data_IF_546190810320
#
_entry.id   IF_546190810320
#
_cell.length_a   1.000
_cell.length_b   1.000
_cell.length_c   1.000
_cell.angle_alpha   90.00
_cell.angle_beta   90.00
_cell.angle_gamma   90.00
#
_symmetry.space_group_name_H-M   'P 1'
#
loop_
_entity.id
_entity.type
_entity.pdbx_description
1 polymer ?
#
# COMPACT_ATOMS: atom_id res chain seq x y z
N UNK A 1 37.01 -27.46 -3.40
CA UNK A 1 36.47 -27.00 -1.82
C UNK A 1 36.41 -25.19 -2.21
N UNK A 2 34.75 -25.26 -2.10
CA UNK A 2 33.89 -24.58 -2.90
C UNK A 2 34.41 -22.97 -2.89
N UNK A 3 34.05 -22.04 -3.49
CA UNK A 3 34.42 -20.29 -3.30
C UNK A 3 32.08 -21.01 -3.46
N UNK A 4 32.12 -20.04 -1.64
CA UNK A 4 30.99 -19.89 -1.43
C UNK A 4 30.89 -18.05 -2.22
N UNK A 5 29.56 -18.05 -2.75
CA UNK A 5 29.45 -17.08 -3.73
C UNK A 5 29.06 -16.21 -3.30
N UNK A 6 29.45 -14.50 -2.74
CA UNK A 6 29.22 -13.57 -2.42
C UNK A 6 27.33 -13.22 -2.94
N UNK A 7 26.32 -14.11 -1.54
CA UNK A 7 24.91 -14.34 -2.29
C UNK A 7 24.17 -13.08 -2.11
N UNK A 8 24.93 -11.73 -1.48
CA UNK A 8 24.66 -10.49 -1.02
C UNK A 8 24.94 -9.37 -1.72
N UNK A 9 25.51 -9.32 -2.82
CA UNK A 9 25.93 -8.34 -3.59
C UNK A 9 24.37 -6.99 -3.18
N UNK A 10 24.87 -6.19 -2.73
CA UNK A 10 23.18 -4.85 -2.80
C UNK A 10 22.24 -4.98 -4.38
N UNK A 11 22.72 -4.93 -5.20
CA UNK A 11 22.49 -4.87 -6.46
C UNK A 11 21.66 -5.98 -7.22
N UNK A 12 21.87 -7.29 -6.27
CA UNK A 12 21.10 -8.39 -6.46
C UNK A 12 19.82 -8.43 -5.19
N UNK A 13 19.76 -7.67 -3.83
CA UNK A 13 18.57 -7.64 -3.16
C UNK A 13 17.79 -6.35 -4.21
N UNK A 14 18.10 -5.24 -5.10
CA UNK A 14 17.18 -4.33 -5.18
C UNK A 14 16.89 -4.52 -5.93
N UNK A 15 17.34 -5.66 -7.47
CA UNK A 15 16.86 -6.49 -8.85
C UNK A 15 15.79 -7.27 -8.12
N UNK A 16 16.27 -7.87 -7.65
CA UNK A 16 14.95 -9.49 -6.33
C UNK A 16 13.87 -8.54 -5.81
N UNK A 17 14.00 -8.14 -4.91
CA UNK A 17 12.87 -6.82 -4.63
C UNK A 17 11.63 -6.39 -5.40
N UNK A 18 12.33 -5.70 -6.64
CA UNK A 18 11.87 -5.03 -7.80
C UNK A 18 10.49 -6.13 -8.61
N UNK A 19 10.89 -7.55 -8.14
CA UNK A 19 10.05 -8.80 -9.07
C UNK A 19 8.69 -8.66 -8.87
N UNK A 20 7.70 -8.41 -9.57
CA UNK A 20 6.14 -8.26 -9.11
C UNK A 20 5.86 -9.60 -8.51
N UNK A 21 6.84 -11.19 -8.93
CA UNK A 21 6.39 -12.24 -7.60
C UNK A 21 6.36 -12.30 -6.41
N UNK A 22 7.92 -11.40 -6.16
CA UNK A 22 8.60 -10.96 -4.88
C UNK A 22 7.90 -10.29 -4.12
N UNK A 23 7.14 -8.85 -4.47
CA UNK A 23 6.12 -7.86 -4.12
C UNK A 23 4.99 -8.74 -4.11
N UNK A 24 4.62 -9.56 -5.02
CA UNK A 24 2.74 -10.03 -4.72
C UNK A 24 3.23 -11.06 -3.51
N UNK A 25 4.09 -11.79 -3.46
CA UNK A 25 4.56 -13.04 -2.37
C UNK A 25 4.30 -12.40 -0.83
N UNK A 26 5.05 -11.40 -0.75
CA UNK A 26 4.97 -10.63 0.31
C UNK A 26 4.01 -9.54 0.54
N UNK A 27 3.11 -9.24 -0.22
CA UNK A 27 1.80 -8.53 0.24
C UNK A 27 0.31 -9.51 0.28
N UNK A 28 0.34 -10.98 -0.13
CA UNK A 28 -0.43 -11.83 -0.04
C UNK A 28 -1.03 -11.79 1.71
N UNK A 29 0.18 -12.38 2.37
CA UNK A 29 -0.42 -12.51 4.14
C UNK A 29 -0.64 -11.31 4.52
N UNK A 30 -0.29 -10.25 4.36
CA UNK A 30 -1.10 -8.42 4.74
C UNK A 30 -2.71 -8.67 3.73
N UNK A 31 -2.64 -8.62 2.90
CA UNK A 31 -4.29 -8.73 1.96
C UNK A 31 -5.24 -9.84 3.20
N UNK A 32 -4.46 -10.86 2.97
CA UNK A 32 -5.77 -12.18 3.53
C UNK A 32 -5.25 -12.08 5.36
N UNK A 33 -4.64 -11.11 5.98
CA UNK A 33 -4.78 -10.63 7.21
C UNK A 33 -5.63 -9.50 7.64
N UNK A 34 -5.55 -8.74 6.32
CA UNK A 34 -6.39 -7.35 6.21
C UNK A 34 -8.12 -7.89 6.24
N UNK A 35 -8.31 -8.74 4.73
CA UNK A 35 -9.74 -9.17 4.87
C UNK A 35 -10.14 -10.03 5.69
N UNK A 36 -9.42 -11.07 6.64
CA UNK A 36 -9.82 -11.63 7.60
C UNK A 36 -10.04 -10.77 8.77
N UNK A 37 -9.61 -9.67 9.03
CA UNK A 37 -9.71 -8.69 9.90
C UNK A 37 -11.05 -8.13 9.90
N UNK A 38 -11.62 -7.56 8.75
CA UNK A 38 -12.55 -7.42 8.22
C UNK A 38 -13.51 -7.87 8.37
N UNK A 39 -13.71 -8.83 8.26
CA UNK A 39 -14.46 -10.32 8.59
C UNK A 39 -14.83 -10.52 10.07
N UNK A 40 -13.80 -10.65 10.35
CA UNK A 40 -13.77 -11.36 11.74
C UNK A 40 -14.35 -9.66 12.82
N UNK A 41 -13.70 -8.81 12.65
CA UNK A 41 -13.82 -7.36 13.26
C UNK A 41 -15.29 -6.46 12.70
N UNK A 42 -15.73 -6.73 11.56
CA UNK A 42 -16.85 -5.59 10.91
C UNK A 42 -18.04 -6.34 11.04
N UNK A 43 -18.46 -6.91 11.79
CA UNK A 43 -19.49 -7.56 12.17
C UNK A 43 -20.80 -6.97 12.21
N UNK A 44 -20.26 -5.53 12.59
CA UNK A 44 -21.37 -4.56 12.98
C UNK A 44 -21.90 -3.49 12.41
N UNK A 45 -20.27 -2.77 11.48
CA UNK A 45 -20.20 -1.97 10.46
C UNK A 45 -19.16 -2.12 9.96
N UNK A 46 -19.11 -3.06 8.81
CA UNK A 46 -17.57 -2.90 8.03
C UNK A 46 -17.27 -1.57 7.24
N UNK A 47 -17.95 -1.29 6.85
CA UNK A 47 -17.41 0.31 6.00
C UNK A 47 -16.68 1.12 7.26
N UNK A 48 -16.91 1.52 8.24
CA UNK A 48 -15.82 2.02 9.59
C UNK A 48 -15.05 1.43 9.81
N UNK A 49 -14.75 0.09 9.45
CA UNK A 49 -13.55 -0.42 9.37
C UNK A 49 -12.38 -0.63 8.53
N UNK A 50 -13.20 -0.24 6.80
CA UNK A 50 -12.30 0.00 5.42
C UNK A 50 -11.92 0.79 5.48
N UNK A 51 -10.42 0.97 5.36
CA UNK A 51 -9.56 2.32 4.78
C UNK A 51 -10.53 3.08 3.77
N UNK A 52 -10.23 4.03 3.41
CA UNK A 52 -10.03 5.10 2.33
C UNK A 52 -10.34 4.38 1.09
N UNK A 53 -9.25 4.48 0.78
CA UNK A 53 -8.51 3.39 -0.87
C UNK A 53 -9.92 2.23 -1.10
N UNK A 54 -10.06 1.48 -0.10
CA UNK A 54 -10.50 0.08 0.02
C UNK A 54 -11.97 0.58 -0.47
N UNK A 55 -12.35 1.40 1.00
CA UNK A 55 -13.91 2.35 0.06
C UNK A 55 -14.22 2.84 -1.33
N UNK A 56 -13.25 3.58 -1.86
CA UNK A 56 -13.37 4.38 -2.67
C UNK A 56 -13.17 3.35 -4.13
N UNK A 57 -12.32 1.86 -4.10
CA UNK A 57 -12.40 1.09 -5.08
C UNK A 57 -13.03 0.19 -5.27
N UNK A 58 -13.95 0.15 -4.23
CA UNK A 58 -15.15 -0.79 -4.40
C UNK A 58 -16.56 -0.02 -4.38
N UNK A 59 -16.22 1.12 -3.87
CA UNK A 59 -17.54 2.36 -4.60
C UNK A 59 -17.32 2.30 -6.34
N UNK A 60 -16.35 2.00 -6.50
CA UNK A 60 -16.15 2.57 -8.27
C UNK A 60 -16.49 1.20 -8.90
N UNK A 61 -15.85 -0.27 -8.14
CA UNK A 61 -16.74 -1.64 -8.64
C UNK A 61 -17.79 -1.33 -8.31
N UNK A 62 -18.41 -0.97 -7.50
CA UNK A 62 -20.13 -1.39 -7.23
C UNK A 62 -20.95 -0.14 -8.47
N UNK A 63 -20.30 0.91 -8.58
CA UNK A 63 -20.88 1.59 -9.73
C UNK A 63 -20.57 1.50 -11.08
N UNK A 64 -19.89 0.17 -11.07
CA UNK A 64 -19.48 -0.91 -12.55
C UNK A 64 -20.60 -1.67 -12.63
N UNK A 65 -20.93 -2.28 -11.48
CA UNK A 65 -22.57 -3.11 -11.31
C UNK A 65 -22.17 -4.96 -10.50
N UNK A 66 -20.51 -4.45 -10.07
CA UNK A 66 -19.86 -5.48 -9.05
C UNK A 66 -19.70 -5.35 -7.37
N UNK A 67 -20.74 -6.30 -6.67
CA UNK A 67 -20.96 -5.93 -5.66
C UNK A 67 -20.06 -6.97 -4.60
N UNK A 68 -19.96 -8.26 -5.09
CA UNK A 68 -19.12 -8.96 -4.01
C UNK A 68 -17.57 -8.27 -3.58
N UNK A 69 -18.05 -8.69 -2.28
CA UNK A 69 -16.48 -8.85 -1.36
C UNK A 69 -15.41 -9.47 -1.48
N UNK A 70 -14.98 -10.22 -2.00
CA UNK A 70 -13.81 -10.54 -2.62
C UNK A 70 -13.69 -10.54 -4.10
N UNK A 71 -14.01 -9.59 -4.82
CA UNK A 71 -13.81 -9.43 -5.96
C UNK A 71 -12.94 -8.11 -6.26
N UNK A 72 -12.32 -7.40 -5.12
CA UNK A 72 -11.42 -6.03 -5.02
C UNK A 72 -10.41 -7.24 -4.44
N UNK A 73 -9.81 -7.97 -3.30
CA UNK A 73 -8.81 -8.66 -3.42
C UNK A 73 -8.15 -9.69 -4.36
N UNK A 74 -9.59 -10.39 -5.18
CA UNK A 74 -9.03 -11.57 -6.60
C UNK A 74 -8.75 -10.29 -7.40
N UNK A 75 -9.32 -9.19 -7.65
CA UNK A 75 -8.98 -8.52 -8.88
C UNK A 75 -7.87 -8.52 -8.45
N UNK A 76 -6.77 -7.63 -7.60
CA UNK A 76 -5.69 -7.38 -7.27
C UNK A 76 -4.86 -8.48 -7.33
N UNK A 77 -5.22 -9.55 -6.96
CA UNK A 77 -4.15 -10.92 -7.47
C UNK A 77 -3.89 -11.40 -8.91
N UNK A 78 -5.59 -10.69 -9.49
CA UNK A 78 -5.43 -11.43 -11.19
C UNK A 78 -4.36 -9.90 -11.72
N UNK A 79 -4.72 -9.11 -11.70
CA UNK A 79 -3.62 -8.06 -11.96
C UNK A 79 -2.23 -8.58 -11.85
N UNK A 80 -1.77 -8.47 -10.99
CA UNK A 80 -0.36 -9.10 -9.89
C UNK A 80 -0.04 -10.39 -11.41
N UNK A 81 -1.02 -11.09 -10.75
CA UNK A 81 -0.28 -12.55 -11.72
C UNK A 81 -0.30 -12.40 -13.21
N UNK A 82 -1.20 -11.86 -13.78
CA UNK A 82 -1.37 -11.27 -15.00
C UNK A 82 -0.01 -10.58 -15.54
N UNK A 83 0.23 -9.44 -14.52
CA UNK A 83 1.73 -9.02 -15.00
C UNK A 83 2.63 -9.90 -14.75
N UNK A 84 2.84 -10.47 -13.85
CA UNK A 84 3.64 -11.52 -13.62
C UNK A 84 4.19 -12.21 -14.71
N UNK A 85 2.94 -12.76 -15.53
CA UNK A 85 2.88 -14.07 -16.88
C UNK A 85 3.16 -13.10 -18.13
N UNK A 86 2.86 -11.88 -17.86
CA UNK A 86 3.63 -10.78 -18.76
C UNK A 86 4.99 -10.61 -18.93
N UNK A 87 5.34 -10.11 -17.64
CA UNK A 87 6.83 -10.31 -17.40
C UNK A 87 7.59 -11.69 -17.85
N UNK A 88 6.96 -12.63 -17.84
CA UNK A 88 7.77 -13.91 -18.28
C UNK A 88 9.02 -14.15 -17.04
N UNK A 89 8.62 -13.40 -15.97
CA UNK A 89 9.99 -13.63 -14.76
C UNK A 89 10.07 -15.23 -14.06
N UNK A 90 10.99 -15.14 -13.68
CA UNK A 90 11.62 -16.71 -13.42
C UNK A 90 10.97 -16.58 -12.29
N UNK A 91 10.50 -18.10 -11.83
CA UNK A 91 9.69 -18.19 -10.43
C UNK A 91 10.87 -18.85 -9.09
N UNK A 92 11.45 -17.86 -8.56
CA UNK A 92 12.89 -18.12 -8.02
C UNK A 92 12.13 -16.99 -6.76
N UNK A 93 12.30 -17.53 -5.74
CA UNK A 93 11.89 -16.79 -4.50
C UNK A 93 12.89 -17.27 -3.42
N UNK A 94 13.66 -15.74 -2.79
CA UNK A 94 14.38 -15.83 -2.13
C UNK A 94 14.39 -15.60 -0.81
N UNK A 95 14.18 -16.26 0.42
CA UNK A 95 13.76 -15.86 1.37
C UNK A 95 14.27 -14.79 2.11
N UNK A 96 15.87 -14.65 1.86
CA UNK A 96 16.37 -13.68 2.42
C UNK A 96 15.74 -12.10 2.03
N UNK A 97 15.52 -12.24 0.73
CA UNK A 97 14.61 -10.66 -0.40
C UNK A 97 13.43 -10.39 0.81
N UNK A 98 12.72 -11.87 1.36
CA UNK A 98 11.29 -11.26 1.48
C UNK A 98 11.51 -10.66 3.04
N UNK A 99 12.70 -10.83 4.18
CA UNK A 99 13.07 -10.48 4.93
C UNK A 99 13.90 -9.39 5.32
N UNK A 100 14.69 -8.73 4.09
CA UNK A 100 14.97 -8.03 3.95
C UNK A 100 13.72 -6.98 3.81
N UNK A 101 13.34 -7.42 2.75
CA UNK A 101 11.97 -6.70 3.00
C UNK A 101 11.04 -5.83 3.80
N UNK A 102 10.66 -7.10 4.80
CA UNK A 102 10.05 -7.00 5.97
C UNK A 102 11.05 -5.82 7.15
N UNK A 103 11.97 -6.35 7.18
CA UNK A 103 12.92 -5.57 7.55
C UNK A 103 13.09 -3.61 7.30
N UNK A 104 13.46 -3.29 6.13
CA UNK A 104 13.40 -2.55 5.51
C UNK A 104 11.66 -1.47 5.81
N UNK A 105 10.86 -2.05 5.33
CA UNK A 105 9.24 -2.02 5.42
C UNK A 105 9.02 -1.78 7.71
N UNK A 106 9.73 -2.57 8.31
CA UNK A 106 9.66 -1.73 9.91
C UNK A 106 10.22 -0.91 9.66
N UNK A 107 11.52 -0.32 9.63
CA UNK A 107 12.50 0.62 9.83
C UNK A 107 11.72 1.96 9.08
N UNK A 108 10.89 1.82 8.46
CA UNK A 108 10.07 2.92 7.14
C UNK A 108 9.13 3.06 8.16
N UNK A 109 8.55 2.31 8.48
CA UNK A 109 6.99 2.31 9.27
C UNK A 109 7.27 2.86 10.91
N UNK A 110 8.59 2.48 11.44
CA UNK A 110 9.18 3.26 12.96
C UNK A 110 9.28 4.65 12.35
N UNK A 111 10.21 5.03 11.15
CA UNK A 111 10.45 6.28 11.02
C UNK A 111 9.13 7.13 10.46
N UNK A 112 8.11 6.95 9.76
CA UNK A 112 6.67 7.45 9.48
C UNK A 112 6.00 7.58 10.94
N UNK A 113 6.06 6.65 11.85
CA UNK A 113 5.43 7.20 13.11
C UNK A 113 6.06 8.12 13.71
N UNK A 114 7.77 8.10 14.25
CA UNK A 114 8.40 9.41 14.40
C UNK A 114 8.28 10.58 13.81
N UNK A 115 7.66 10.61 12.67
CA UNK A 115 7.08 12.08 11.86
C UNK A 115 5.88 12.13 12.20
N UNK A 116 5.12 11.14 12.08
CA UNK A 116 3.60 11.09 12.47
C UNK A 116 3.45 12.30 14.22
N UNK A 117 4.11 11.71 14.88
CA UNK A 117 4.40 12.20 16.05
C UNK A 117 4.87 13.49 16.65
N UNK A 118 6.55 13.97 14.77
CA UNK A 118 6.73 14.80 15.30
C UNK A 118 5.46 16.34 14.70
N UNK A 119 4.87 15.78 13.46
CA UNK A 119 3.53 16.88 13.39
C UNK A 119 2.66 16.83 14.09
N UNK A 120 2.03 16.15 15.01
CA UNK A 120 1.15 16.10 16.12
C UNK A 120 1.63 16.96 17.14
N UNK A 121 2.91 17.08 17.05
CA UNK A 121 3.43 17.85 18.45
C UNK A 121 3.78 18.87 17.87
N UNK A 122 4.05 19.40 16.52
CA UNK A 122 3.81 20.92 15.86
C UNK A 122 2.76 20.93 16.05
N UNK A 123 1.66 20.64 15.72
CA UNK A 123 0.47 20.82 15.92
C UNK A 123 0.12 21.50 17.03
N UNK A 124 0.09 20.87 18.01
CA UNK A 124 -0.08 20.88 19.44
C UNK A 124 0.41 22.27 19.97
N UNK A 125 1.88 22.57 19.96
CA UNK A 125 2.70 23.66 19.66
C UNK A 125 1.91 24.77 19.18
N UNK A 126 1.56 25.10 17.75
CA UNK A 126 1.62 25.73 17.20
C UNK A 126 0.17 26.33 17.44
N UNK A 127 -0.92 25.50 18.00
CA UNK A 127 -2.09 25.56 17.96
C UNK A 127 -2.41 25.73 19.89
N UNK A 128 -2.07 27.54 20.07
CA UNK A 128 -1.84 28.15 21.35
C UNK A 128 -3.72 28.59 21.52
N UNK A 129 -4.88 27.32 21.06
CA UNK A 129 -6.15 27.85 21.38
C UNK A 129 -6.49 27.59 22.88
N UNK A 130 -7.09 28.62 23.46
CA UNK A 130 -7.95 27.91 24.52
C UNK A 130 -8.82 27.59 24.64
N UNK A 131 -9.72 26.98 23.63
CA UNK A 131 -10.59 26.37 23.65
C UNK A 131 -10.74 24.77 23.27
N UNK A 132 -10.08 24.12 23.98
CA UNK A 132 -9.76 22.78 24.40
C UNK A 132 -10.76 21.68 23.54
N UNK A 133 -10.96 22.20 22.51
CA UNK A 133 -11.56 20.91 21.68
C UNK A 133 -10.73 20.14 20.53
N UNK A 134 -9.85 19.31 20.94
CA UNK A 134 -9.04 18.49 20.55
C UNK A 134 -9.85 17.27 20.27
N UNK A 135 -10.81 17.50 18.92
CA UNK A 135 -12.06 16.76 17.95
C UNK A 135 -10.91 15.48 17.70
N UNK A 136 -10.96 13.87 18.61
CA UNK A 136 -10.52 12.78 18.14
C UNK A 136 -10.69 12.34 17.10
N UNK A 137 -10.02 12.76 15.61
CA UNK A 137 -10.76 11.86 14.38
C UNK A 137 -11.08 10.54 14.64
N UNK A 138 -12.11 10.73 14.36
CA UNK A 138 -13.33 9.50 14.53
C UNK A 138 -12.08 8.22 14.82
N UNK A 139 -12.70 7.96 16.53
CA UNK A 139 -11.83 7.17 17.47
C UNK A 139 -12.08 5.56 16.95
N UNK A 140 -11.05 5.14 15.74
CA UNK A 140 -11.85 3.94 15.77
C UNK A 140 -11.51 2.79 17.28
N UNK A 141 -12.38 2.21 17.50
CA UNK A 141 -12.83 1.48 18.40
C UNK A 141 -11.46 0.27 18.69
N UNK A 142 -10.70 0.32 19.87
CA UNK A 142 -9.89 -0.61 19.52
C UNK A 142 -8.23 -0.78 18.78
N UNK A 143 -7.52 -1.36 19.66
CA UNK A 143 -5.85 -1.23 18.49
C UNK A 143 -6.20 -2.44 17.94
N UNK A 144 -6.60 -3.23 17.86
CA UNK A 144 -6.50 -4.19 16.29
C UNK A 144 -7.34 -3.86 15.98
N UNK A 145 -8.57 -3.00 15.93
CA UNK A 145 -9.45 -2.44 14.88
C UNK A 145 -8.49 -1.35 13.97
N UNK A 146 -7.67 -0.78 14.92
CA UNK A 146 -6.68 0.26 14.08
C UNK A 146 -5.37 -0.24 13.40
N UNK A 147 -4.83 -1.57 13.99
CA UNK A 147 -3.74 -2.11 13.39
C UNK A 147 -4.52 -2.68 12.05
N UNK A 148 -5.58 -3.60 11.79
CA UNK A 148 -6.02 -3.81 10.34
C UNK A 148 -6.36 -2.87 9.70
N UNK A 149 -7.09 -1.58 9.72
CA UNK A 149 -7.30 -0.18 9.40
C UNK A 149 -6.28 0.20 8.85
N UNK A 150 -4.71 0.07 9.67
CA UNK A 150 -3.60 0.42 8.90
C UNK A 150 -3.03 -0.56 8.03
N UNK A 151 -3.15 -2.02 8.36
CA UNK A 151 -2.88 -2.61 7.43
C UNK A 151 -3.34 -2.27 5.68
N UNK A 152 -4.65 -2.24 6.03
CA UNK A 152 -5.55 -1.83 4.83
C UNK A 152 -5.39 -0.87 4.31
N UNK A 153 -5.06 0.02 4.93
CA UNK A 153 -4.38 1.36 4.35
C UNK A 153 -3.05 1.25 3.62
N UNK A 154 -2.03 0.82 3.98
CA UNK A 154 -0.48 0.84 3.09
C UNK A 154 -0.66 -0.26 1.94
N UNK A 155 -1.59 -1.20 1.75
CA UNK A 155 -1.82 -2.38 1.38
C UNK A 155 -2.85 -1.83 -0.03
N UNK A 156 -3.94 -1.37 0.46
CA UNK A 156 -5.02 -0.94 -0.57
C UNK A 156 -4.66 0.67 -1.32
N UNK A 157 -3.80 1.46 -0.47
CA UNK A 157 -3.13 2.60 -1.29
C UNK A 157 -2.13 2.09 -2.19
N UNK A 158 -1.03 1.53 -1.81
CA UNK A 158 -0.04 1.60 -2.43
C UNK A 158 -0.68 0.78 -4.45
N UNK A 159 -2.18 -0.29 -3.78
CA UNK A 159 -2.12 -1.04 -5.35
C UNK A 159 -3.50 0.30 -6.06
N UNK A 160 -3.70 0.93 -5.66
CA UNK A 160 -4.73 2.31 -6.06
C UNK A 160 -3.77 3.37 -6.54
N UNK A 161 -2.57 3.58 -5.75
CA UNK A 161 -1.88 4.56 -6.14
C UNK A 161 -0.73 4.02 -7.82
N UNK A 162 -0.35 2.84 -7.49
CA UNK A 162 0.62 1.83 -8.63
C UNK A 162 -0.12 1.58 -9.59
N UNK A 163 -1.51 1.13 -9.58
CA UNK A 163 -2.69 1.01 -10.51
C UNK A 163 -3.14 2.29 -11.54
N UNK A 164 -3.91 2.98 -10.71
CA UNK A 164 -4.96 3.26 -10.91
C UNK A 164 -4.17 5.17 -11.04
N UNK A 165 -3.57 5.95 -9.61
CA UNK A 165 -3.36 6.76 -9.76
C UNK A 165 -2.54 7.32 -11.07
N UNK A 166 -1.06 6.79 -10.69
CA UNK A 166 -0.07 7.22 -11.50
C UNK A 166 0.16 7.00 -12.71
N UNK A 167 -0.82 5.58 -13.67
CA UNK A 167 -0.42 5.64 -14.68
C UNK A 167 -1.51 6.69 -15.28
N UNK A 168 -2.73 7.15 -14.45
CA UNK A 168 -3.78 8.27 -14.89
C UNK A 168 -3.03 9.36 -14.98
N UNK A 169 -2.50 9.89 -14.28
CA UNK A 169 -1.43 11.17 -13.73
C UNK A 169 -0.49 11.05 -14.93
N UNK A 170 0.47 10.13 -14.77
CA UNK A 170 1.38 10.10 -16.38
C UNK A 170 0.64 10.44 -17.46
N UNK A 171 -0.39 9.67 -17.99
CA UNK A 171 -1.50 10.06 -18.79
C UNK A 171 -1.89 11.88 -19.37
N UNK A 172 -2.34 12.39 -18.24
CA UNK A 172 -2.78 13.51 -17.63
C UNK A 172 -1.87 14.20 -18.44
N UNK A 173 -0.29 13.95 -17.91
CA UNK A 173 0.95 14.75 -17.89
C UNK A 173 0.88 14.60 -19.32
N UNK A 174 1.40 13.44 -19.99
CA UNK A 174 1.97 13.20 -21.10
C UNK A 174 0.69 14.08 -22.22
N UNK A 175 -0.64 13.91 -22.10
CA UNK A 175 -1.46 15.15 -22.72
C UNK A 175 -1.45 16.06 -22.33
N UNK A 176 -1.24 16.73 -21.53
CA UNK A 176 -0.52 18.37 -20.97
C UNK A 176 0.61 18.37 -21.46
N UNK A 177 1.29 17.58 -21.98
CA UNK A 177 2.49 18.22 -22.39
C UNK A 177 2.80 19.26 -23.68
N UNK A 178 3.19 20.53 -23.19
CA UNK A 178 2.63 21.60 -23.90
C UNK A 178 3.29 21.57 -25.48
N UNK A 179 3.12 21.62 -26.49
CA UNK A 179 3.50 21.93 -27.98
C UNK A 179 4.73 22.85 -28.03
N UNK A 180 5.71 22.02 -28.31
CA UNK A 180 6.80 22.38 -27.88
C UNK A 180 7.72 23.32 -28.96
N UNK A 181 6.11 24.43 -29.18
CA UNK A 181 6.48 25.57 -29.14
C UNK A 181 6.45 26.86 -27.71
N UNK A 182 6.25 26.19 -27.06
CA UNK A 182 6.63 26.84 -25.50
C UNK A 182 7.89 26.31 -24.88
N UNK A 183 8.64 25.45 -25.27
CA UNK A 183 10.07 25.49 -24.71
C UNK A 183 10.93 26.46 -25.39
N UNK A 184 10.50 27.62 -24.92
CA UNK A 184 11.54 28.75 -25.62
C UNK A 184 12.80 28.26 -25.02
N UNK A 185 13.89 28.82 -25.77
CA UNK A 185 15.27 29.18 -25.59
C UNK A 185 16.08 28.87 -24.11
#
# INVERSE_FOLDING_TARGET
>A
MGEEHDETSPHRYWLDARRPLNSLLFLIPWIAAYECGVLLLGKQDPDQLRNGADYWMRSLLQTAGAESVLLLPILVGVILIGWHLKRHDSWRIHPETQLGMFAESILLAIALVAVGQMHDLVFRIAQIDPSGSVHPTAAISGKMTLAVSFIGAGVYEEVMFRLLLVPVAWLGFRLFEFPPRWAAV
#
